data_IF_027519311642
#
_entry.id   IF_027519311642
#
_cell.length_a   1.000
_cell.length_b   1.000
_cell.length_c   1.000
_cell.angle_alpha   90.00
_cell.angle_beta   90.00
_cell.angle_gamma   90.00
#
_symmetry.space_group_name_H-M   'P 1'
#
loop_
_entity.id
_entity.type
_entity.pdbx_description
1 polymer ?
#
# COMPACT_ATOMS: atom_id res chain seq x y z
N UNK A 1 73.32 -18.59 -11.37
CA UNK A 1 73.24 -18.84 -10.32
C UNK A 1 71.36 -17.92 -10.35
N UNK A 2 70.44 -19.07 -11.30
CA UNK A 2 69.67 -19.87 -10.54
C UNK A 2 69.58 -20.70 -9.43
N UNK A 3 68.41 -20.18 -8.64
CA UNK A 3 67.95 -20.81 -7.12
C UNK A 3 66.43 -20.17 -7.13
N UNK A 4 65.58 -19.26 -7.08
CA UNK A 4 64.72 -18.79 -6.76
C UNK A 4 63.50 -18.64 -7.53
N UNK A 5 63.51 -19.02 -8.76
CA UNK A 5 61.84 -19.29 -9.69
C UNK A 5 61.21 -19.76 -9.38
N UNK A 6 62.00 -21.37 -9.01
CA UNK A 6 60.95 -22.63 -8.72
C UNK A 6 60.28 -22.79 -7.33
N UNK A 7 60.37 -22.09 -6.55
CA UNK A 7 59.29 -21.86 -5.18
C UNK A 7 58.38 -21.08 -5.68
N UNK A 8 57.68 -20.51 -6.36
CA UNK A 8 56.93 -19.17 -6.22
C UNK A 8 55.51 -20.36 -6.70
N UNK A 9 55.89 -20.93 -7.63
CA UNK A 9 55.03 -21.96 -8.34
C UNK A 9 54.46 -23.25 -8.10
N UNK A 10 55.19 -23.63 -6.85
CA UNK A 10 54.66 -24.86 -5.95
C UNK A 10 53.68 -24.49 -4.62
N UNK A 11 53.53 -23.32 -4.20
CA UNK A 11 52.52 -22.49 -3.16
C UNK A 11 51.09 -22.26 -4.11
N UNK A 12 51.81 -21.91 -5.44
CA UNK A 12 50.07 -21.62 -6.30
C UNK A 12 49.16 -22.46 -6.50
N UNK A 13 50.32 -23.51 -6.61
CA UNK A 13 49.48 -25.23 -7.00
C UNK A 13 48.89 -25.88 -6.08
N UNK A 14 49.43 -25.68 -4.74
CA UNK A 14 48.72 -26.27 -3.65
C UNK A 14 47.36 -25.84 -3.07
N UNK A 15 47.14 -24.12 -3.51
CA UNK A 15 46.16 -23.42 -2.81
C UNK A 15 45.60 -23.92 -4.07
N UNK A 16 45.36 -23.97 -5.62
CA UNK A 16 44.61 -24.52 -6.30
C UNK A 16 44.16 -25.89 -6.08
N UNK A 17 44.68 -26.67 -5.37
CA UNK A 17 44.45 -28.15 -5.48
C UNK A 17 43.37 -28.53 -4.20
N UNK A 18 43.67 -27.04 -2.90
CA UNK A 18 42.88 -27.04 -1.67
C UNK A 18 41.68 -27.13 -1.90
N UNK A 19 41.17 -26.11 -2.94
CA UNK A 19 40.22 -25.17 -3.09
C UNK A 19 39.41 -26.08 -4.07
N UNK A 20 39.83 -27.05 -5.15
CA UNK A 20 39.47 -28.17 -5.74
C UNK A 20 38.92 -29.40 -5.02
N UNK A 21 39.70 -29.51 -3.63
CA UNK A 21 39.19 -30.60 -3.14
C UNK A 21 38.05 -30.42 -1.76
N UNK A 22 37.67 -28.98 -1.85
CA UNK A 22 36.66 -28.76 -1.12
C UNK A 22 35.36 -29.13 -1.49
N UNK A 23 35.37 -28.83 -3.07
CA UNK A 23 34.37 -29.20 -3.55
C UNK A 23 33.88 -30.64 -4.24
N UNK A 24 34.53 -31.53 -3.26
CA UNK A 24 33.96 -32.79 -3.81
C UNK A 24 33.50 -34.07 -2.36
N UNK A 25 33.91 -32.80 -1.05
CA UNK A 25 33.41 -33.72 0.26
C UNK A 25 32.59 -32.74 0.55
N UNK A 26 31.30 -32.88 0.20
CA UNK A 26 30.33 -31.98 1.14
C UNK A 26 30.44 -32.06 2.56
N UNK A 27 30.71 -31.32 3.25
CA UNK A 27 30.61 -30.58 4.56
C UNK A 27 29.12 -30.55 4.80
N UNK A 28 29.22 -30.88 6.35
CA UNK A 28 27.33 -30.81 6.77
C UNK A 28 26.66 -29.40 6.93
N UNK A 29 25.66 -29.58 6.44
CA UNK A 29 24.50 -29.08 6.00
C UNK A 29 24.16 -28.23 7.81
N UNK A 30 24.28 -26.51 7.05
CA UNK A 30 24.27 -25.92 7.98
C UNK A 30 22.56 -26.17 9.01
N UNK A 31 22.08 -26.69 10.23
CA UNK A 31 21.05 -26.38 10.80
C UNK A 31 20.91 -24.95 10.81
N UNK A 32 19.57 -24.46 10.30
CA UNK A 32 18.99 -22.97 10.90
C UNK A 32 18.54 -23.43 12.79
N UNK A 33 19.50 -22.83 13.51
CA UNK A 33 19.27 -22.49 14.69
C UNK A 33 17.88 -21.34 15.01
N UNK A 34 16.63 -21.74 14.82
CA UNK A 34 15.69 -20.59 15.30
C UNK A 34 15.77 -20.25 16.97
N UNK A 35 16.38 -18.72 17.27
CA UNK A 35 16.36 -18.57 18.74
C UNK A 35 15.08 -18.03 19.07
N UNK A 36 14.33 -19.53 19.85
CA UNK A 36 13.23 -19.24 20.29
C UNK A 36 13.46 -18.77 21.37
N UNK A 37 13.15 -17.16 21.95
CA UNK A 37 13.31 -16.64 23.05
C UNK A 37 12.06 -17.08 24.09
N UNK A 38 12.76 -17.69 24.88
CA UNK A 38 11.64 -18.92 25.65
C UNK A 38 11.30 -17.64 27.21
N UNK A 39 9.92 -17.00 26.65
CA UNK A 39 9.46 -16.03 27.62
C UNK A 39 8.30 -17.15 28.76
N UNK A 40 8.96 -17.70 29.56
CA UNK A 40 8.37 -17.97 30.58
C UNK A 40 7.93 -17.33 31.87
N UNK A 41 6.68 -16.75 31.14
CA UNK A 41 5.86 -15.84 31.60
C UNK A 41 4.98 -16.85 32.48
N UNK A 42 5.34 -17.62 33.50
CA UNK A 42 4.07 -17.99 34.44
C UNK A 42 2.97 -16.64 34.78
N UNK A 43 1.80 -17.11 33.93
CA UNK A 43 0.92 -16.78 34.41
C UNK A 43 -0.14 -16.78 35.18
N UNK A 44 0.05 -16.09 36.23
CA UNK A 44 -0.50 -16.35 37.76
C UNK A 44 -1.91 -15.91 38.23
N UNK A 45 -2.22 -16.83 38.09
CA UNK A 45 -4.10 -16.73 38.27
C UNK A 45 -4.20 -15.80 39.55
N UNK A 46 -4.75 -14.85 39.43
CA UNK A 46 -5.66 -14.93 41.12
C UNK A 46 -6.86 -15.61 40.99
N UNK A 47 -6.60 -15.98 42.62
CA UNK A 47 -7.21 -16.68 43.57
C UNK A 47 -8.15 -15.88 43.83
N UNK A 48 -9.98 -15.58 43.10
CA UNK A 48 -10.79 -15.13 43.93
C UNK A 48 -12.09 -15.31 43.26
N UNK A 49 -13.29 -16.02 43.09
CA UNK A 49 -14.63 -15.78 43.01
C UNK A 49 -14.85 -14.91 41.76
N UNK A 50 -15.12 -15.24 40.24
CA UNK A 50 -16.46 -14.37 39.81
C UNK A 50 -16.91 -15.01 39.27
N UNK A 51 -18.04 -15.87 38.86
CA UNK A 51 -18.55 -16.98 37.80
C UNK A 51 -18.74 -16.27 36.80
N UNK A 52 -17.82 -15.95 35.75
CA UNK A 52 -18.15 -15.62 34.15
C UNK A 52 -17.96 -16.82 33.50
N UNK A 53 -19.23 -17.59 33.63
CA UNK A 53 -20.16 -18.90 33.00
C UNK A 53 -19.72 -18.87 31.24
N UNK A 54 -18.54 -19.01 30.81
CA UNK A 54 -18.68 -19.00 29.21
C UNK A 54 -19.30 -20.34 28.95
N UNK A 55 -20.00 -19.97 28.14
CA UNK A 55 -21.22 -20.00 27.09
C UNK A 55 -20.27 -20.94 26.00
N UNK A 56 -19.71 -22.20 25.93
CA UNK A 56 -19.35 -23.30 24.91
C UNK A 56 -20.99 -22.93 23.87
N UNK A 57 -20.45 -22.82 22.88
CA UNK A 57 -21.87 -23.13 21.64
C UNK A 57 -22.01 -24.30 22.03
N UNK A 58 -23.46 -24.64 21.94
CA UNK A 58 -24.23 -25.93 21.91
C UNK A 58 -23.79 -26.59 20.77
N UNK A 59 -23.63 -27.93 21.42
CA UNK A 59 -22.99 -28.46 20.19
C UNK A 59 -24.39 -30.12 19.69
N UNK A 60 -25.45 -28.62 19.29
CA UNK A 60 -26.92 -28.79 18.82
C UNK A 60 -26.64 -28.45 17.62
N UNK A 61 -25.99 -27.42 17.00
CA UNK A 61 -26.10 -27.52 15.42
C UNK A 61 -25.09 -28.48 14.81
N UNK A 62 -25.37 -29.65 14.29
CA UNK A 62 -25.47 -30.37 13.61
C UNK A 62 -25.43 -29.37 12.27
N UNK A 63 -24.65 -29.15 12.17
CA UNK A 63 -24.33 -28.30 10.63
C UNK A 63 -24.77 -29.00 9.33
N UNK A 64 -25.71 -29.74 9.13
CA UNK A 64 -26.21 -30.65 8.19
C UNK A 64 -25.19 -29.84 6.83
N UNK A 65 -24.44 -30.83 6.05
CA UNK A 65 -23.91 -30.37 5.05
C UNK A 65 -24.74 -30.49 3.66
N UNK A 66 -25.55 -29.78 3.34
CA UNK A 66 -26.42 -28.91 2.10
C UNK A 66 -25.77 -29.52 1.65
N UNK A 67 -26.46 -30.60 0.53
CA UNK A 67 -25.71 -31.21 -0.95
C UNK A 67 -26.43 -29.99 -2.21
N UNK A 68 -25.90 -29.70 -3.17
CA UNK A 68 -26.67 -29.11 -3.82
C UNK A 68 -27.78 -29.61 -4.47
N UNK A 69 -29.02 -28.38 -5.06
CA UNK A 69 -30.18 -28.89 -5.76
C UNK A 69 -30.47 -30.16 -6.13
N UNK A 70 -30.97 -31.46 -6.48
CA UNK A 70 -31.01 -32.08 -7.30
C UNK A 70 -31.61 -31.91 -9.33
N UNK A 71 -32.09 -30.73 -8.80
CA UNK A 71 -32.95 -29.62 -10.31
C UNK A 71 -31.51 -29.18 -10.44
N UNK A 72 -30.59 -28.61 -9.98
CA UNK A 72 -29.22 -27.80 -10.35
C UNK A 72 -28.02 -27.83 -9.50
N UNK A 73 -27.14 -28.86 -9.59
CA UNK A 73 -26.12 -29.33 -8.81
C UNK A 73 -25.12 -28.22 -8.50
N UNK A 74 -25.63 -27.07 -9.36
CA UNK A 74 -24.49 -25.82 -9.72
C UNK A 74 -24.84 -24.89 -8.69
N UNK A 75 -25.70 -24.89 -7.96
CA UNK A 75 -26.50 -23.55 -7.02
C UNK A 75 -27.12 -24.22 -5.84
N UNK A 76 -26.82 -23.49 -5.29
CA UNK A 76 -27.18 -23.42 -3.61
C UNK A 76 -27.91 -23.03 -3.14
N UNK A 77 -28.83 -23.23 -2.23
CA UNK A 77 -30.15 -22.58 -1.16
C UNK A 77 -29.92 -21.01 -1.14
N UNK A 78 -30.96 -20.00 -1.03
CA UNK A 78 -30.40 -18.49 -0.44
C UNK A 78 -30.11 -18.56 0.26
N UNK A 79 -28.81 -17.56 0.90
CA UNK A 79 -28.15 -17.77 2.02
C UNK A 79 -26.79 -18.34 2.20
N UNK A 80 -26.90 -19.03 1.05
CA UNK A 80 -25.57 -20.56 0.52
C UNK A 80 -24.85 -20.08 -0.42
N UNK A 81 -23.49 -20.19 -0.14
CA UNK A 81 -22.72 -20.76 -1.82
C UNK A 81 -21.83 -21.82 -1.27
N UNK A 82 -21.59 -22.03 -2.77
CA UNK A 82 -20.53 -22.85 -3.08
C UNK A 82 -19.41 -23.29 -2.99
N UNK A 83 -18.94 -23.83 -2.22
CA UNK A 83 -17.51 -23.92 -1.77
C UNK A 83 -17.05 -25.09 -2.24
N UNK A 84 -15.83 -24.77 -3.00
CA UNK A 84 -15.11 -25.78 -4.29
C UNK A 84 -13.71 -26.09 -3.40
N UNK A 85 -13.42 -25.67 -2.74
CA UNK A 85 -12.28 -25.59 -1.87
C UNK A 85 -11.64 -27.14 -1.66
N UNK A 86 -12.68 -28.46 -1.33
CA UNK A 86 -12.71 -29.38 -1.07
C UNK A 86 -12.66 -30.45 -2.42
N UNK A 87 -12.68 -31.65 -2.05
CA UNK A 87 -12.58 -32.84 -2.84
C UNK A 87 -14.33 -32.85 -3.41
N UNK A 88 -15.09 -32.58 -2.25
CA UNK A 88 -16.85 -32.56 -2.77
C UNK A 88 -17.29 -31.17 -2.91
N UNK A 89 -17.67 -30.53 -3.19
CA UNK A 89 -18.57 -29.02 -3.37
C UNK A 89 -19.60 -29.28 -2.47
N UNK A 90 -19.73 -28.33 -1.47
CA UNK A 90 -20.77 -28.44 -0.34
C UNK A 90 -21.20 -26.79 -0.11
N UNK A 91 -22.78 -26.92 0.02
CA UNK A 91 -23.05 -25.17 0.18
C UNK A 91 -22.90 -25.03 1.80
N UNK A 92 -21.91 -24.05 1.87
CA UNK A 92 -21.92 -23.25 3.27
C UNK A 92 -22.58 -21.66 3.34
N UNK A 93 -23.09 -21.58 4.70
CA UNK A 93 -23.88 -20.49 4.43
C UNK A 93 -23.41 -19.26 4.62
N UNK A 94 -23.48 -17.74 4.18
CA UNK A 94 -23.27 -16.87 3.62
C UNK A 94 -23.45 -16.30 5.13
N UNK A 95 -22.00 -15.81 5.73
CA UNK A 95 -20.89 -15.16 6.72
C UNK A 95 -21.16 -13.66 6.71
N UNK A 96 -21.93 -13.23 6.81
CA UNK A 96 -22.22 -11.26 6.56
C UNK A 96 -21.97 -10.47 8.01
N UNK A 97 -21.49 -11.45 9.03
CA UNK A 97 -21.63 -10.29 10.14
C UNK A 97 -23.23 -10.06 10.78
N UNK A 98 -23.90 -11.05 10.16
CA UNK A 98 -25.88 -10.12 10.46
C UNK A 98 -25.86 -8.84 9.48
N UNK A 99 -25.12 -8.33 8.53
CA UNK A 99 -25.17 -7.04 8.64
C UNK A 99 -25.81 -7.54 6.18
N UNK A 100 -26.16 -8.83 6.06
CA UNK A 100 -26.50 -9.58 4.73
C UNK A 100 -27.06 -10.84 4.95
N UNK A 101 -28.33 -11.45 4.38
CA UNK A 101 -28.47 -12.46 3.72
C UNK A 101 -27.87 -12.78 2.53
N UNK A 102 -28.09 -12.03 1.75
CA UNK A 102 -27.35 -12.19 0.50
C UNK A 102 -25.94 -12.66 0.11
N UNK A 103 -25.23 -13.38 -0.71
CA UNK A 103 -23.64 -13.68 -0.58
C UNK A 103 -23.25 -14.19 -1.91
N UNK A 104 -22.57 -13.95 -2.66
CA UNK A 104 -21.88 -14.29 -4.27
C UNK A 104 -22.12 -15.74 -4.52
N UNK A 105 -22.71 -16.77 -5.78
CA UNK A 105 -22.76 -18.19 -5.21
C UNK A 105 -21.60 -18.63 -5.16
N UNK A 106 -20.00 -18.46 -5.35
CA UNK A 106 -19.34 -19.33 -5.41
C UNK A 106 -17.82 -18.89 -4.80
N UNK A 107 -18.54 -17.39 -4.36
CA UNK A 107 -17.08 -16.63 -3.35
C UNK A 107 -17.43 -16.83 -1.61
N UNK A 108 -18.84 -16.72 -1.58
CA UNK A 108 -19.19 -16.68 -0.18
C UNK A 108 -19.06 -14.61 0.02
N UNK A 109 -18.90 -14.20 -0.84
CA UNK A 109 -18.75 -12.62 -0.89
C UNK A 109 -20.77 -11.78 -0.23
N UNK A 110 -20.71 -11.42 0.56
CA UNK A 110 -21.65 -10.12 0.66
C UNK A 110 -22.06 -9.61 0.14
N UNK A 111 -23.63 -9.64 -0.67
CA UNK A 111 -24.29 -8.50 -1.13
C UNK A 111 -24.66 -7.80 -0.32
N UNK A 112 -24.62 -6.36 -0.47
CA UNK A 112 -25.68 -5.24 0.00
C UNK A 112 -25.37 -4.95 1.36
N UNK A 113 -24.23 -4.92 2.05
CA UNK A 113 -24.12 -5.15 3.66
C UNK A 113 -25.18 -3.67 4.12
N UNK A 114 -25.97 -3.96 4.72
CA UNK A 114 -26.31 -2.57 5.53
C UNK A 114 -25.31 -2.14 6.53
N UNK A 115 -26.52 -1.45 7.65
CA UNK A 115 -25.54 -0.16 8.60
C UNK A 115 -24.22 0.23 8.26
N UNK A 116 -24.63 0.76 6.59
CA UNK A 116 -23.10 1.45 6.62
C UNK A 116 -21.66 0.68 6.53
N UNK A 117 -22.01 -1.07 6.26
CA UNK A 117 -20.89 -1.93 6.44
C UNK A 117 -20.62 -2.04 4.94
N UNK A 118 -19.27 -2.69 4.76
CA UNK A 118 -18.60 -2.40 3.67
C UNK A 118 -17.62 -3.97 3.74
N UNK A 119 -16.49 -4.47 2.83
CA UNK A 119 -15.94 -5.84 2.99
C UNK A 119 -16.62 -6.82 2.67
N UNK A 120 -15.85 -8.58 2.51
CA UNK A 120 -16.51 -9.12 1.84
C UNK A 120 -17.25 -9.99 2.63
N UNK A 121 -17.07 -9.67 4.37
CA UNK A 121 -18.18 -10.29 5.10
C UNK A 121 -18.84 -9.01 5.79
N UNK A 122 -18.73 -7.89 5.47
CA UNK A 122 -19.45 -6.82 5.87
C UNK A 122 -18.38 -6.70 7.05
N UNK A 123 -17.28 -6.63 7.43
CA UNK A 123 -16.86 -6.57 8.52
C UNK A 123 -16.09 -5.49 8.92
N UNK A 124 -16.32 -4.00 7.95
CA UNK A 124 -15.69 -2.91 7.74
C UNK A 124 -16.99 -2.17 7.78
N UNK A 125 -16.39 -0.97 7.65
CA UNK A 125 -17.41 0.17 7.96
C UNK A 125 -16.95 0.69 6.49
N UNK A 126 -18.13 0.94 5.18
CA UNK A 126 -18.21 1.37 4.59
C UNK A 126 -16.93 2.96 4.25
N UNK A 127 -16.49 2.84 3.00
CA UNK A 127 -16.06 4.40 2.61
C UNK A 127 -16.77 5.64 3.34
N UNK A 128 -15.98 6.40 4.09
CA UNK A 128 -16.34 7.69 4.86
C UNK A 128 -17.11 7.40 6.34
N UNK A 129 -17.26 6.28 6.82
CA UNK A 129 -17.67 6.03 7.94
C UNK A 129 -16.45 5.18 8.87
N UNK A 130 -16.35 5.36 9.70
CA UNK A 130 -15.27 4.91 11.12
C UNK A 130 -16.17 4.39 12.13
N UNK A 131 -15.16 3.77 12.87
CA UNK A 131 -15.44 3.12 14.53
C UNK A 131 -15.68 1.59 13.71
N UNK A 132 -16.55 0.81 14.80
CA UNK A 132 -16.30 -0.55 15.00
C UNK A 132 -17.28 -1.02 14.37
N UNK A 133 -17.51 -1.75 13.06
CA UNK A 133 -18.21 -2.39 12.19
C UNK A 133 -19.12 -4.18 13.05
N UNK A 134 -18.05 -4.69 13.91
CA UNK A 134 -18.57 -5.78 14.86
C UNK A 134 -19.97 -5.16 15.55
N UNK A 135 -19.46 -3.64 16.33
CA UNK A 135 -20.05 -3.14 17.27
C UNK A 135 -21.62 -2.77 16.49
N UNK A 136 -21.90 -3.12 15.52
CA UNK A 136 -22.52 -2.11 14.84
C UNK A 136 -23.17 -0.37 14.53
N UNK A 137 -21.79 0.22 14.70
CA UNK A 137 -21.80 1.51 14.76
C UNK A 137 -20.36 1.95 13.91
N UNK A 138 -21.29 2.16 13.06
CA UNK A 138 -20.51 2.88 11.61
C UNK A 138 -20.87 4.38 11.58
N UNK A 139 -20.25 5.40 11.61
CA UNK A 139 -20.56 6.47 12.14
C UNK A 139 -19.79 7.53 11.11
N UNK A 140 -20.45 8.47 10.55
CA UNK A 140 -20.45 8.90 9.39
C UNK A 140 -18.78 10.54 9.49
N UNK A 141 -17.91 9.91 8.90
CA UNK A 141 -16.80 10.78 9.25
C UNK A 141 -17.21 12.27 8.46
N UNK A 142 -16.83 13.38 9.00
CA UNK A 142 -17.15 14.82 9.05
C UNK A 142 -15.96 15.33 7.97
N UNK A 143 -15.53 14.84 6.86
CA UNK A 143 -14.33 15.19 5.57
C UNK A 143 -14.92 15.58 4.72
N UNK A 144 -15.42 16.90 3.85
CA UNK A 144 -15.38 18.07 4.69
C UNK A 144 -16.56 18.17 5.67
N UNK A 145 -17.22 17.12 5.01
CA UNK A 145 -18.74 17.28 5.97
C UNK A 145 -18.94 15.93 5.98
N UNK A 146 -20.24 15.65 7.13
CA UNK A 146 -20.80 14.01 7.09
C UNK A 146 -21.71 13.67 6.54
N UNK A 147 -22.26 14.47 5.26
CA UNK A 147 -22.82 14.03 4.32
C UNK A 147 -22.64 13.60 2.99
N UNK A 148 -23.59 12.49 2.49
CA UNK A 148 -22.79 11.62 1.03
C UNK A 148 -22.30 12.62 0.14
N UNK A 149 -22.52 13.90 0.20
CA UNK A 149 -22.66 14.94 -0.84
C UNK A 149 -21.10 15.58 -1.31
N UNK A 150 -20.55 15.75 0.49
CA UNK A 150 -19.45 16.08 0.70
C UNK A 150 -18.49 15.29 1.53
N UNK A 151 -18.54 14.36 1.52
CA UNK A 151 -17.32 13.29 1.96
C UNK A 151 -16.98 12.90 1.43
N UNK A 152 -15.74 13.26 1.34
CA UNK A 152 -14.64 12.85 0.22
C UNK A 152 -12.93 11.63 1.38
N UNK A 153 -14.12 11.35 2.27
CA UNK A 153 -12.96 10.54 3.10
C UNK A 153 -13.11 9.36 3.05
N UNK A 154 -12.06 8.06 2.89
CA UNK A 154 -12.25 6.88 2.78
C UNK A 154 -12.49 6.40 4.70
N UNK A 155 -11.95 7.06 5.42
CA UNK A 155 -12.33 7.08 6.61
C UNK A 155 -11.38 7.82 7.25
N UNK A 156 -11.67 7.71 8.97
CA UNK A 156 -11.09 8.93 9.98
C UNK A 156 -10.76 7.99 11.22
N UNK A 157 -9.89 8.67 11.43
CA UNK A 157 -9.38 8.23 13.21
C UNK A 157 -9.55 9.60 13.95
N UNK A 158 -9.62 9.28 15.38
CA UNK A 158 -9.23 10.59 16.14
C UNK A 158 -8.32 10.48 17.15
N UNK A 159 -7.59 11.56 17.14
CA UNK A 159 -5.82 11.49 17.85
C UNK A 159 -5.75 12.39 18.34
N UNK A 160 -6.36 12.24 19.82
CA UNK A 160 -5.34 13.83 20.81
C UNK A 160 -6.72 14.92 20.54
N UNK A 161 -7.64 14.41 20.08
CA UNK A 161 -9.37 15.22 20.57
C UNK A 161 -8.67 15.91 18.90
N UNK A 162 -8.07 15.77 17.78
CA UNK A 162 -8.57 15.86 16.49
C UNK A 162 -8.57 14.93 15.43
N UNK A 163 -9.54 15.65 14.56
CA UNK A 163 -10.08 14.11 13.65
C UNK A 163 -8.99 14.53 12.58
N UNK A 164 -8.33 13.16 12.14
CA UNK A 164 -7.55 13.08 10.50
C UNK A 164 -8.62 12.20 9.82
N UNK A 165 -8.66 12.50 8.86
CA UNK A 165 -9.38 11.91 7.72
C UNK A 165 -8.21 11.19 6.22
N UNK A 166 -8.62 10.19 6.20
CA UNK A 166 -8.23 9.28 5.11
C UNK A 166 -8.91 9.75 3.71
N UNK A 167 -8.08 10.73 2.88
CA UNK A 167 -8.72 11.40 1.80
C UNK A 167 -9.35 10.31 0.62
N UNK A 168 -10.09 10.48 -0.21
CA UNK A 168 -10.35 9.85 -1.45
C UNK A 168 -9.34 11.08 -2.47
N UNK A 169 -8.92 9.74 -3.61
CA UNK A 169 -8.21 10.32 -5.02
C UNK A 169 -8.27 11.60 -5.29
N UNK A 170 -7.44 12.60 -5.67
CA UNK A 170 -8.02 13.84 -5.56
C UNK A 170 -8.45 14.57 -4.43
N UNK A 171 -8.30 14.26 -3.55
CA UNK A 171 -8.68 15.66 -2.22
C UNK A 171 -7.48 15.24 -1.20
N UNK A 172 -7.21 16.75 -0.58
CA UNK A 172 -6.03 16.68 0.64
C UNK A 172 -6.78 17.60 1.96
N UNK A 173 -5.61 17.73 2.88
CA UNK A 173 -6.14 18.80 4.02
C UNK A 173 -6.61 17.40 4.96
N UNK A 174 -6.23 17.69 6.45
CA UNK A 174 -7.08 16.88 7.70
C UNK A 174 -8.23 16.44 7.14
N UNK A 175 -9.00 17.36 6.81
CA UNK A 175 -10.66 17.13 6.85
C UNK A 175 -11.36 16.85 5.20
N UNK A 176 -10.10 16.96 3.99
CA UNK A 176 -10.43 16.53 2.98
C UNK A 176 -10.89 17.58 2.05
N UNK A 177 -10.77 18.76 2.53
CA UNK A 177 -11.26 20.08 2.49
C UNK A 177 -10.54 20.99 1.28
N UNK A 178 -10.06 20.58 0.47
CA UNK A 178 -8.71 20.60 -0.68
C UNK A 178 -8.45 19.65 -1.78
N UNK A 179 -8.67 20.59 -2.81
CA UNK A 179 -8.12 19.27 -4.08
C UNK A 179 -6.60 18.98 -4.06
N UNK A 180 -6.15 17.82 -4.30
CA UNK A 180 -5.06 17.62 -4.27
C UNK A 180 -3.97 17.72 -5.68
N UNK A 181 -2.70 18.15 -5.48
CA UNK A 181 -1.98 18.52 -6.68
C UNK A 181 -2.73 17.93 -7.68
N UNK A 182 -3.11 18.58 -8.83
CA UNK A 182 -3.80 18.22 -10.38
C UNK A 182 -4.87 18.43 -10.36
N UNK A 183 -5.62 18.29 -9.47
CA UNK A 183 -6.78 18.37 -9.93
C UNK A 183 -7.37 20.32 -8.85
N UNK A 184 -8.86 20.52 -9.80
CA UNK A 184 -9.12 21.53 -9.15
C UNK A 184 -10.81 22.00 -8.79
N UNK A 185 -11.27 22.59 -8.24
CA UNK A 185 -12.46 22.52 -7.64
C UNK A 185 -12.55 23.34 -6.33
N UNK A 186 -13.83 23.15 -5.65
CA UNK A 186 -14.06 23.29 -3.92
C UNK A 186 -14.76 22.55 -3.24
N UNK A 187 -14.48 21.25 -2.65
CA UNK A 187 -14.83 20.70 -1.87
C UNK A 187 -16.00 21.63 -0.93
N UNK A 188 -15.73 22.12 -0.41
CA UNK A 188 -16.31 23.23 1.02
C UNK A 188 -17.72 23.35 0.52
N UNK A 189 -18.08 23.57 -1.00
CA UNK A 189 -19.37 24.14 -1.73
C UNK A 189 -20.04 22.92 -1.82
N UNK A 190 -21.40 22.94 -1.26
CA UNK A 190 -22.43 21.74 -1.38
C UNK A 190 -22.30 21.49 -2.91
N UNK A 191 -21.70 19.86 -2.94
CA UNK A 191 -22.01 19.39 -4.03
C UNK A 191 -20.67 19.94 -5.19
N UNK A 192 -19.72 20.72 -4.67
CA UNK A 192 -18.37 20.81 -4.96
C UNK A 192 -17.65 19.68 -4.84
N UNK A 193 -17.10 19.33 -6.01
CA UNK A 193 -15.73 18.73 -6.35
C UNK A 193 -14.98 18.67 -6.75
N UNK A 194 -13.59 17.84 -6.40
CA UNK A 194 -12.03 17.83 -6.89
C UNK A 194 -12.31 17.14 -8.45
N UNK A 195 -12.01 17.73 -9.26
CA UNK A 195 -12.33 17.26 -10.94
C UNK A 195 -10.41 17.61 -11.34
N UNK A 196 -10.08 16.60 -12.16
CA UNK A 196 -8.85 16.24 -12.95
C UNK A 196 -8.72 17.03 -13.53
N UNK A 197 -7.07 17.80 -13.29
CA UNK A 197 -7.38 19.25 -14.51
C UNK A 197 -6.82 18.50 -16.08
N UNK A 198 -7.45 19.28 -16.47
CA UNK A 198 -6.96 18.43 -18.02
C UNK A 198 -6.24 19.44 -18.76
N UNK A 199 -4.74 19.31 -18.72
CA UNK A 199 -3.94 20.17 -18.81
C UNK A 199 -2.38 19.35 -19.16
N UNK A 200 -1.27 19.70 -19.97
CA UNK A 200 -0.34 18.85 -19.73
C UNK A 200 0.27 18.75 -18.77
N UNK A 201 1.12 17.79 -18.12
CA UNK A 201 1.60 17.14 -16.82
C UNK A 201 -0.10 17.45 -15.78
N UNK A 202 -1.21 17.54 -16.46
CA UNK A 202 -2.40 18.14 -15.06
C UNK A 202 -2.08 18.85 -14.52
N UNK A 203 -1.12 20.24 -14.92
CA UNK A 203 -0.56 21.28 -14.08
C UNK A 203 -2.32 22.10 -13.95
N UNK A 204 -2.98 22.47 -13.19
CA UNK A 204 -3.66 24.02 -13.36
C UNK A 204 -4.16 24.63 -11.45
N UNK A 205 -4.69 25.50 -11.80
CA UNK A 205 -5.20 26.08 -10.51
C UNK A 205 -6.20 25.14 -9.80
N UNK A 206 -5.95 25.46 -8.88
CA UNK A 206 -6.49 24.19 -7.97
C UNK A 206 -8.16 24.65 -7.87
N UNK A 207 -8.55 26.30 -7.95
CA UNK A 207 -9.96 26.80 -7.95
C UNK A 207 -10.45 26.83 -8.54
N UNK A 208 -9.76 27.01 -9.94
CA UNK A 208 -10.81 27.71 -11.46
C UNK A 208 -10.16 26.32 -12.30
N UNK A 209 -9.42 25.79 -12.62
CA UNK A 209 -8.82 24.89 -13.34
C UNK A 209 -8.11 25.05 -14.59
N UNK A 210 -7.48 26.57 -14.80
CA UNK A 210 -6.76 27.00 -15.56
C UNK A 210 -5.82 26.61 -15.50
N UNK A 211 -5.15 26.24 -16.95
CA UNK A 211 -3.89 25.25 -17.26
C UNK A 211 -2.56 26.40 -16.59
N UNK A 212 -1.73 26.46 -15.97
CA UNK A 212 -0.80 26.74 -15.62
C UNK A 212 0.81 26.37 -17.16
N UNK A 213 0.71 27.49 -17.97
CA UNK A 213 2.15 27.10 -18.93
C UNK A 213 3.11 26.97 -17.65
N UNK A 214 3.72 25.40 -18.44
CA UNK A 214 5.27 25.30 -17.36
C UNK A 214 6.29 25.85 -17.48
N UNK A 215 6.12 26.91 -17.91
CA UNK A 215 7.15 28.31 -18.11
C UNK A 215 7.26 29.03 -16.71
N UNK A 216 6.11 29.01 -15.96
CA UNK A 216 6.10 29.37 -14.18
C UNK A 216 6.23 28.53 -13.18
N UNK A 217 6.24 27.29 -13.29
CA UNK A 217 7.04 26.11 -11.88
C UNK A 217 7.33 25.24 -12.96
N UNK A 218 8.90 25.04 -12.78
CA UNK A 218 9.68 23.64 -12.99
C UNK A 218 10.21 23.55 -11.63
N UNK A 219 9.95 22.76 -10.84
CA UNK A 219 10.47 22.41 -9.81
C UNK A 219 10.74 21.07 -10.32
N UNK A 220 11.02 20.40 -11.51
CA UNK A 220 11.84 19.09 -11.97
C UNK A 220 12.28 19.71 -12.99
N UNK A 221 13.79 19.98 -12.84
CA UNK A 221 14.98 19.52 -13.33
C UNK A 221 15.33 18.70 -13.07
N UNK A 222 15.26 17.49 -14.23
CA UNK A 222 15.86 15.94 -13.43
C UNK A 222 17.55 15.46 -13.49
N UNK A 223 17.96 16.44 -12.64
CA UNK A 223 19.04 16.55 -12.71
C UNK A 223 20.35 17.72 -11.60
N UNK A 224 20.34 16.92 -10.69
CA UNK A 224 21.05 18.31 -9.94
C UNK A 224 20.46 19.16 -8.90
N UNK A 225 20.31 18.89 -7.62
CA UNK A 225 20.00 19.68 -6.53
C UNK A 225 19.01 20.83 -6.72
N UNK A 226 18.41 20.97 -5.53
CA UNK A 226 16.97 22.06 -5.08
C UNK A 226 17.94 22.89 -5.15
N UNK A 227 16.87 23.82 -6.61
CA UNK A 227 17.45 25.38 -6.34
C UNK A 227 16.65 26.10 -5.61
N UNK A 228 17.41 26.82 -4.89
CA UNK A 228 16.97 27.77 -4.35
C UNK A 228 15.37 28.58 -4.27
N UNK A 229 14.96 29.15 -3.53
CA UNK A 229 13.51 29.31 -3.32
C UNK A 229 13.39 30.78 -4.55
N UNK A 230 12.06 30.61 -5.11
CA UNK A 230 12.25 31.43 -6.27
C UNK A 230 12.24 33.02 -5.57
N UNK A 231 12.59 34.43 -6.28
CA UNK A 231 12.98 35.78 -5.87
C UNK A 231 11.79 36.09 -5.29
N UNK A 232 10.11 36.04 -5.17
CA UNK A 232 9.06 36.08 -4.27
C UNK A 232 9.35 35.57 -3.28
N UNK A 233 9.59 33.84 -3.35
CA UNK A 233 9.61 33.27 -1.51
C UNK A 233 10.78 34.26 -1.06
N UNK A 234 12.05 34.17 -1.47
CA UNK A 234 13.01 34.44 -1.36
C UNK A 234 12.90 35.94 -0.62
N UNK A 235 12.30 37.04 -1.41
CA UNK A 235 11.81 38.49 -1.20
C UNK A 235 11.05 38.47 0.11
N UNK A 236 9.84 37.45 0.26
CA UNK A 236 8.95 37.50 1.36
C UNK A 236 9.90 36.96 2.67
N UNK A 237 10.70 36.38 2.63
CA UNK A 237 10.96 35.57 3.67
C UNK A 237 12.15 36.60 4.34
N UNK A 238 12.66 37.60 3.44
CA UNK A 238 13.46 38.48 3.75
C UNK A 238 12.64 39.25 4.69
N UNK A 239 11.35 39.78 3.83
CA UNK A 239 10.21 40.78 4.25
C UNK A 239 10.44 40.40 5.77
N UNK A 240 9.38 39.20 6.21
CA UNK A 240 9.19 38.69 7.37
C UNK A 240 10.26 39.07 8.41
N UNK A 241 11.29 38.39 7.55
CA UNK A 241 12.63 39.26 8.87
C UNK A 241 13.03 40.11 9.18
N UNK A 242 12.59 41.44 8.16
CA UNK A 242 13.04 42.49 8.32
C UNK A 242 11.79 42.89 9.64
N UNK A 243 10.27 42.27 9.25
CA UNK A 243 9.15 42.95 9.84
C UNK A 243 9.31 42.51 11.49
N UNK A 244 10.34 41.34 11.61
CA UNK A 244 10.56 41.19 13.58
C UNK A 244 11.82 42.24 13.96
N UNK A 245 12.21 42.48 13.24
CA UNK A 245 13.27 43.93 13.57
C UNK A 245 12.44 45.27 13.73
N UNK A 246 11.70 45.84 12.64
CA UNK A 246 11.10 46.73 12.63
C UNK A 246 9.81 46.57 13.68
N UNK A 247 8.90 45.60 14.02
CA UNK A 247 7.98 45.21 15.46
C UNK A 247 9.07 45.59 16.59
N UNK A 248 10.54 45.20 17.13
CA UNK A 248 11.29 45.42 17.88
C UNK A 248 11.19 46.92 18.20
N UNK A 249 11.58 47.48 17.11
CA UNK A 249 11.90 49.13 17.12
C UNK A 249 10.35 49.89 17.25
N UNK A 250 9.48 48.89 17.06
CA UNK A 250 8.34 50.03 17.46
C UNK A 250 8.07 49.56 18.48
N UNK A 251 8.13 48.67 19.55
CA UNK A 251 8.45 47.98 20.80
C UNK A 251 9.30 48.76 21.49
N UNK A 252 10.47 49.20 21.35
CA UNK A 252 11.14 49.89 21.94
C UNK A 252 11.02 51.82 21.99
N UNK A 253 10.02 52.02 20.68
CA UNK A 253 9.74 53.71 20.87
C UNK A 253 8.11 53.48 21.56
N UNK A 254 7.88 52.69 22.15
CA UNK A 254 6.03 52.54 23.40
C UNK A 254 6.82 52.58 24.45
N UNK A 255 6.55 53.73 24.73
CA UNK A 255 6.91 53.95 26.51
C UNK A 255 5.27 53.08 26.89
N UNK A 256 6.08 52.48 27.21
CA UNK A 256 4.89 50.93 28.01
C UNK A 256 4.27 51.61 29.02
N UNK A 257 4.99 52.44 29.83
CA UNK A 257 4.32 52.81 31.00
C UNK A 257 3.02 54.22 31.34
N UNK A 258 3.16 54.73 29.37
CA UNK A 258 2.19 55.45 29.35
C UNK A 258 0.87 55.35 29.10
N UNK A 259 1.23 53.56 28.62
CA UNK A 259 -0.75 53.28 27.82
C UNK A 259 -1.17 52.44 28.95
N UNK A 260 -2.82 52.61 28.67
CA UNK A 260 -3.95 52.24 29.22
C UNK A 260 -3.95 50.62 29.75
N UNK A 261 -3.85 50.42 31.16
CA UNK A 261 -3.87 48.92 31.28
C UNK A 261 -4.00 47.69 30.25
N UNK A 262 -5.37 48.04 29.63
CA UNK A 262 -5.84 46.88 28.59
C UNK A 262 -4.79 46.77 27.82
N UNK A 263 -4.56 47.95 27.17
CA UNK A 263 -3.48 47.72 25.87
C UNK A 263 -2.03 47.20 26.20
N UNK A 264 -1.91 47.60 27.72
CA UNK A 264 -0.60 46.92 28.09
C UNK A 264 -0.59 45.45 27.81
N UNK A 265 -2.12 44.88 28.23
CA UNK A 265 -2.37 43.39 29.00
C UNK A 265 -1.92 42.67 27.41
N UNK A 266 -2.93 43.92 26.69
CA UNK A 266 -3.19 42.98 25.02
C UNK A 266 -1.45 42.60 24.36
N UNK A 267 -0.86 43.70 24.27
CA UNK A 267 0.64 43.19 24.11
C UNK A 267 1.47 42.69 24.77
N UNK A 268 1.69 42.15 26.10
CA UNK A 268 1.76 41.32 26.75
C UNK A 268 1.71 40.14 26.09
N UNK A 269 -0.03 39.73 26.34
CA UNK A 269 -0.31 38.85 25.18
C UNK A 269 0.29 38.14 23.99
N UNK A 270 0.03 39.61 22.89
CA UNK A 270 0.96 39.34 21.56
C UNK A 270 2.02 39.02 21.88
N UNK A 271 3.31 38.96 22.62
CA UNK A 271 4.33 38.74 23.17
C UNK A 271 4.49 37.62 23.29
N UNK A 272 3.86 37.02 23.78
CA UNK A 272 3.93 35.48 24.79
C UNK A 272 3.15 34.73 23.29
N UNK A 273 2.42 35.09 22.79
CA UNK A 273 1.57 34.19 21.75
C UNK A 273 3.07 34.77 19.93
N UNK A 274 3.51 35.65 20.03
CA UNK A 274 4.96 36.10 19.04
C UNK A 274 5.93 34.85 19.80
N UNK A 275 6.54 34.72 20.90
CA UNK A 275 7.41 33.70 21.16
C UNK A 275 6.68 32.27 21.32
N UNK A 276 5.49 31.72 21.74
CA UNK A 276 5.34 30.77 21.49
C UNK A 276 5.35 30.03 19.96
N UNK A 277 4.64 30.90 18.98
CA UNK A 277 5.20 30.86 17.38
C UNK A 277 6.13 30.54 16.85
N UNK A 278 7.47 31.29 17.67
CA UNK A 278 8.86 31.10 17.45
C UNK A 278 9.39 30.28 17.72
N UNK A 279 9.11 29.61 19.02
CA UNK A 279 8.87 28.13 19.22
C UNK A 279 9.09 26.99 18.53
N UNK A 280 7.41 27.04 18.05
CA UNK A 280 6.89 26.17 17.21
C UNK A 280 7.58 26.19 16.22
N UNK A 281 7.55 27.20 15.32
CA UNK A 281 8.73 27.21 13.79
C UNK A 281 9.89 26.77 14.34
N UNK A 282 10.70 26.92 14.71
CA UNK A 282 11.63 26.98 15.40
C UNK A 282 11.76 25.07 15.80
N UNK A 283 11.27 24.26 16.83
CA UNK A 283 10.66 22.79 16.86
C UNK A 283 10.40 22.51 15.08
N UNK A 284 9.59 22.81 14.02
CA UNK A 284 9.27 22.65 13.25
C UNK A 284 10.47 22.67 12.03
N UNK A 285 11.21 23.40 11.86
CA UNK A 285 13.07 23.90 11.23
C UNK A 285 13.80 22.38 11.79
N UNK A 286 13.62 22.39 13.24
CA UNK A 286 14.81 21.38 13.01
C UNK A 286 13.76 19.51 13.27
N UNK A 287 12.79 19.48 13.10
CA UNK A 287 11.64 18.56 12.54
C UNK A 287 11.97 18.04 11.48
N UNK A 288 11.62 19.33 10.42
CA UNK A 288 12.25 19.03 8.94
C UNK A 288 13.49 18.67 8.60
N UNK A 289 14.49 19.19 9.35
CA UNK A 289 15.93 18.78 8.95
C UNK A 289 16.16 17.54 9.12
N UNK A 290 15.74 17.16 9.88
CA UNK A 290 15.91 15.64 10.76
C UNK A 290 15.30 14.78 9.62
N UNK A 291 13.86 15.31 8.79
CA UNK A 291 14.06 13.97 7.79
C UNK A 291 14.45 14.57 6.05
N UNK A 292 15.23 15.73 5.83
CA UNK A 292 15.59 15.72 4.94
C UNK A 292 16.42 14.50 4.30
N UNK A 293 17.66 14.03 5.15
CA UNK A 293 18.37 12.97 4.92
C UNK A 293 17.40 12.03 4.90
N UNK A 294 16.10 11.26 5.09
CA UNK A 294 15.68 10.24 5.10
C UNK A 294 15.02 10.72 3.58
N UNK A 295 14.54 11.64 3.44
CA UNK A 295 13.86 11.62 1.94
C UNK A 295 14.88 11.56 0.97
N UNK A 296 15.99 12.24 1.35
CA UNK A 296 17.36 11.92 0.26
C UNK A 296 17.37 10.21 0.17
N UNK A 297 17.80 9.62 0.92
CA UNK A 297 17.92 8.27 1.21
C UNK A 297 16.71 7.19 0.51
N UNK A 298 15.37 7.71 0.79
CA UNK A 298 14.47 7.33 0.09
C UNK A 298 14.42 7.08 -1.28
N UNK A 299 14.54 8.51 -2.07
CA UNK A 299 14.51 9.01 -3.39
C UNK A 299 16.09 8.44 -4.05
N UNK A 300 17.08 8.11 -3.55
CA UNK A 300 17.84 6.54 -3.65
C UNK A 300 17.83 5.42 -3.83
N UNK A 301 16.92 5.02 -2.93
CA UNK A 301 16.52 3.89 -2.91
C UNK A 301 15.50 3.37 -3.90
N UNK A 302 14.41 4.59 -4.36
CA UNK A 302 13.39 4.50 -5.25
C UNK A 302 14.07 4.54 -6.69
N UNK A 303 15.55 4.92 -6.75
CA UNK A 303 16.23 5.13 -7.83
C UNK A 303 16.69 3.61 -8.32
N UNK A 304 17.19 3.14 -7.26
CA UNK A 304 17.78 1.56 -7.20
C UNK A 304 16.70 0.78 -7.54
N UNK A 305 15.41 0.55 -6.87
CA UNK A 305 14.50 -0.38 -6.86
C UNK A 305 14.26 0.31 -8.50
N UNK A 306 13.80 1.18 -9.20
CA UNK A 306 13.65 1.04 -10.64
C UNK A 306 14.13 0.75 -11.49
N UNK A 307 15.76 0.55 -10.88
CA UNK A 307 16.77 0.16 -11.63
C UNK A 307 16.50 -1.17 -11.71
N UNK A 308 16.53 -2.19 -10.92
CA UNK A 308 16.21 -3.17 -10.53
C UNK A 308 15.02 -3.66 -11.37
N UNK A 309 13.64 -3.12 -11.28
CA UNK A 309 12.82 -3.51 -11.72
C UNK A 309 12.76 -3.45 -13.29
N UNK A 310 13.55 -2.39 -14.36
CA UNK A 310 13.89 -2.62 -15.28
C UNK A 310 14.58 -3.64 -15.91
N UNK A 311 15.74 -4.15 -15.06
CA UNK A 311 16.54 -5.60 -15.28
C UNK A 311 15.90 -6.55 -15.26
N UNK A 312 14.92 -6.98 -14.02
CA UNK A 312 14.21 -8.25 -14.00
C UNK A 312 12.79 -7.84 -15.43
N UNK A 313 12.63 -6.71 -15.43
CA UNK A 313 11.47 -6.74 -16.71
C UNK A 313 12.54 -7.69 -18.21
N UNK A 314 13.69 -7.20 -18.16
CA UNK A 314 14.12 -7.40 -19.31
C UNK A 314 14.74 -9.15 -19.44
N UNK A 315 15.04 -9.45 -18.24
CA UNK A 315 15.38 -10.72 -17.60
C UNK A 315 13.88 -11.69 -18.17
N UNK A 316 12.73 -11.27 -17.84
CA UNK A 316 11.49 -11.84 -18.28
C UNK A 316 11.10 -11.67 -19.55
N UNK A 317 11.14 -10.75 -20.45
CA UNK A 317 11.55 -10.85 -21.64
C UNK A 317 12.17 -12.18 -22.38
N UNK A 318 12.85 -11.92 -22.20
CA UNK A 318 14.66 -12.98 -22.07
C UNK A 318 14.03 -13.98 -22.22
N UNK A 319 13.00 -14.54 -20.42
CA UNK A 319 12.79 -16.12 -20.41
C UNK A 319 11.54 -16.33 -21.39
N UNK A 320 10.87 -15.27 -21.52
CA UNK A 320 9.83 -15.25 -22.51
C UNK A 320 9.52 -15.77 -24.07
N UNK A 321 10.83 -14.93 -24.27
CA UNK A 321 11.51 -15.49 -25.54
C UNK A 321 11.49 -16.70 -26.44
N UNK A 322 12.53 -17.33 -24.91
CA UNK A 322 13.29 -18.59 -24.88
C UNK A 322 12.33 -19.94 -24.61
N UNK A 323 11.14 -19.53 -24.04
CA UNK A 323 9.82 -20.25 -23.68
C UNK A 323 9.04 -20.46 -25.13
N UNK A 324 9.04 -19.35 -25.80
CA UNK A 324 8.27 -19.59 -27.37
C UNK A 324 8.80 -20.14 -27.91
N UNK A 325 10.20 -20.15 -28.13
CA UNK A 325 11.03 -20.97 -29.05
C UNK A 325 11.15 -22.57 -28.67
N UNK A 326 10.70 -22.82 -27.63
CA UNK A 326 11.10 -24.24 -26.71
C UNK A 326 9.74 -24.40 -26.83
N UNK A 327 8.74 -24.17 -26.85
CA UNK A 327 7.09 -24.29 -27.61
C UNK A 327 7.44 -24.63 -28.68
N UNK A 328 7.41 -23.48 -30.01
CA UNK A 328 7.92 -24.13 -31.33
C UNK A 328 8.48 -25.53 -31.53
N UNK A 329 9.87 -25.62 -31.37
CA UNK A 329 10.77 -26.62 -30.96
C UNK A 329 9.64 -28.30 -30.85
N UNK A 330 9.25 -27.83 -29.91
CA UNK A 330 7.92 -28.83 -29.08
C UNK A 330 6.76 -29.36 -30.01
N UNK A 331 6.16 -28.08 -31.06
CA UNK A 331 5.24 -27.91 -31.73
C UNK A 331 5.73 -29.23 -32.96
N UNK A 332 6.75 -28.27 -33.55
CA UNK A 332 7.34 -29.23 -34.51
C UNK A 332 7.49 -30.38 -34.47
N UNK A 333 8.36 -30.95 -33.27
CA UNK A 333 8.26 -32.22 -33.01
C UNK A 333 7.16 -33.16 -32.87
N UNK A 334 6.25 -32.66 -32.35
CA UNK A 334 4.81 -33.36 -32.60
C UNK A 334 4.20 -33.69 -33.26
N UNK A 335 4.28 -32.78 -34.34
CA UNK A 335 4.01 -32.86 -35.70
C UNK A 335 4.12 -33.83 -36.64
N UNK A 336 5.98 -33.94 -36.29
CA UNK A 336 6.62 -34.86 -36.96
C UNK A 336 6.36 -36.37 -36.55
N UNK A 337 6.39 -36.11 -35.02
CA UNK A 337 5.59 -37.69 -33.98
C UNK A 337 4.28 -38.06 -34.85
N UNK A 338 3.16 -36.98 -35.21
CA UNK A 338 2.15 -37.46 -36.09
C UNK A 338 2.38 -37.95 -37.12
N UNK A 339 2.97 -37.50 -37.90
CA UNK A 339 3.45 -37.61 -39.78
C UNK A 339 4.19 -39.41 -39.33
N UNK A 340 5.02 -39.55 -38.43
CA UNK A 340 4.93 -40.37 -38.20
C UNK A 340 4.37 -41.87 -38.09
N UNK A 341 3.03 -41.36 -37.01
CA UNK A 341 2.36 -42.93 -36.38
C UNK A 341 1.30 -42.85 -37.69
N UNK A 342 0.96 -41.87 -38.67
CA UNK A 342 0.31 -41.86 -39.90
C UNK A 342 0.60 -43.04 -41.05
N UNK A 343 2.16 -42.35 -41.05
CA UNK A 343 2.61 -43.45 -41.48
C UNK A 343 2.98 -44.89 -41.45
N UNK A 344 3.15 -44.98 -40.22
CA UNK A 344 2.90 -46.53 -39.31
C UNK A 344 1.33 -47.28 -39.58
N UNK A 345 0.75 -46.56 -39.11
CA UNK A 345 -0.79 -46.87 -39.33
C UNK A 345 -1.03 -47.38 -40.79
N UNK A 346 -0.71 -46.61 -42.01
CA UNK A 346 -0.82 -47.15 -43.37
C UNK A 346 0.10 -48.19 -43.62
N UNK A 347 1.27 -48.10 -43.01
CA UNK A 347 2.42 -49.51 -43.30
C UNK A 347 1.20 -51.09 -42.92
N UNK A 348 0.99 -50.82 -41.72
CA UNK A 348 0.08 -51.73 -40.63
C UNK A 348 -1.49 -52.41 -41.47
N UNK A 349 -2.20 -50.99 -42.13
CA UNK A 349 -3.26 -51.57 -42.92
C UNK A 349 -2.67 -52.45 -44.44
N UNK A 350 -1.65 -52.03 -45.02
CA UNK A 350 -1.19 -52.30 -45.93
C UNK A 350 -0.53 -53.92 -45.96
N UNK A 351 -0.20 -54.15 -44.76
CA UNK A 351 -0.12 -55.46 -44.65
C UNK A 351 -1.07 -56.25 -44.14
N UNK A 352 -1.92 -56.29 -43.62
CA UNK A 352 -3.29 -56.27 -43.00
C UNK A 352 -3.79 -56.96 -44.33
N UNK A 353 -3.76 -55.82 -45.24
CA UNK A 353 -4.48 -56.06 -46.50
C UNK A 353 -4.09 -57.23 -47.36
N UNK A 354 -2.86 -57.71 -47.18
CA UNK A 354 -2.26 -58.33 -47.95
C UNK A 354 -2.56 -59.79 -47.96
N UNK A 355 -2.70 -60.20 -46.57
CA UNK A 355 -2.92 -61.23 -45.83
C UNK A 355 -4.18 -61.77 -46.31
N UNK A 356 -4.87 -61.28 -46.82
CA UNK A 356 -6.51 -61.78 -47.44
C UNK A 356 -6.75 -61.53 -48.87
N UNK A 357 -5.38 -61.68 -49.58
CA UNK A 357 -5.66 -62.09 -50.52
C UNK A 357 -4.97 -63.49 -51.32
N UNK A 358 -4.95 -64.37 -50.01
CA UNK A 358 -4.45 -65.64 -49.83
C UNK A 358 -5.44 -66.72 -49.19
#
# INVERSE_FOLDING_TARGET
MSGSVAWRSAELRALALGALLALVYGGPRPEHRSEHAEWTQRVQYPAGNDAQRVQFPSLHDTQRVQIPSVDDPQRCAAGFYLDRSGLIARCVRCSCNGFSDECEENTGRCLKCSDNTAGDHCERCRDGYYSNAAQRRCSACPCPFSNDGNNFALGCTETDGRLLCLCKDGYTGERCERCAPGYYGDPLVSGGRCRLCNCPGNLCDSKTGVCRNSLELRDTNTEEQCEECDNCAQTLLNDLEKFDTELRRIKDQLDLDSLRPSSKEHLRKLEEAIAATRNLVNTFSVTVDKQVPKINQLEQDVTYLTKDMDNLKEQVRKQSEDAGKALSNAENSHQRAKALDTETQNLLQKIKGSHLCT
#
